data_IF_340586396295
#
_entry.id   IF_340586396295
#
_cell.length_a   1.000
_cell.length_b   1.000
_cell.length_c   1.000
_cell.angle_alpha   90.00
_cell.angle_beta   90.00
_cell.angle_gamma   90.00
#
_symmetry.space_group_name_H-M   'P 1'
#
loop_
_entity.id
_entity.type
_entity.pdbx_description
1 polymer ?
#
# COMPACT_ATOMS: atom_id res chain seq x y z
N UNK A 1 -4.33 -33.45 10.26
CA UNK A 1 -4.94 -32.31 10.16
C UNK A 1 -6.94 -32.08 9.87
N UNK A 2 -7.15 -30.71 10.20
CA UNK A 2 -8.73 -30.72 10.57
C UNK A 2 -9.41 -30.27 9.04
N UNK A 3 -8.75 -29.75 8.21
CA UNK A 3 -9.34 -30.09 6.58
C UNK A 3 -10.11 -30.55 6.08
N UNK A 4 -11.21 -30.27 5.39
CA UNK A 4 -12.31 -31.39 4.56
C UNK A 4 -12.28 -31.22 3.22
N UNK A 5 -12.25 -32.04 2.40
CA UNK A 5 -12.74 -31.94 0.81
C UNK A 5 -13.53 -31.33 0.72
N UNK A 6 -13.51 -30.11 0.38
CA UNK A 6 -14.56 -29.52 -0.44
C UNK A 6 -15.28 -29.90 -1.84
N UNK A 7 -14.18 -29.79 -2.63
CA UNK A 7 -14.49 -30.58 -3.83
C UNK A 7 -13.51 -31.67 -4.31
N UNK A 8 -13.35 -32.30 -5.10
CA UNK A 8 -12.83 -32.75 -5.72
C UNK A 8 -13.23 -33.28 -7.65
N UNK A 9 -12.49 -33.44 -8.24
CA UNK A 9 -12.70 -33.50 -9.98
C UNK A 9 -11.38 -33.75 -10.47
N UNK A 10 -11.03 -34.63 -10.67
CA UNK A 10 -9.86 -35.40 -11.46
C UNK A 10 -8.79 -35.54 -10.76
N UNK A 11 -7.62 -34.80 -10.81
CA UNK A 11 -6.27 -34.86 -9.97
C UNK A 11 -6.77 -33.14 -9.24
N UNK A 12 -7.25 -32.70 -9.29
CA UNK A 12 -7.77 -31.25 -8.22
C UNK A 12 -8.57 -32.07 -6.93
N UNK A 13 -7.97 -31.13 -5.84
CA UNK A 13 -8.74 -31.61 -4.80
C UNK A 13 -8.97 -30.33 -3.98
N UNK A 14 -10.01 -29.39 -3.84
CA UNK A 14 -10.17 -28.19 -2.99
C UNK A 14 -10.51 -29.13 -1.49
N UNK A 15 -9.35 -28.13 -0.66
CA UNK A 15 -9.98 -28.37 0.85
C UNK A 15 -10.21 -27.42 1.44
N UNK A 16 -11.10 -27.19 2.21
CA UNK A 16 -11.70 -26.23 3.35
C UNK A 16 -11.14 -26.34 5.13
N UNK A 17 -10.51 -25.20 5.18
CA UNK A 17 -10.45 -25.17 7.36
C UNK A 17 -11.94 -25.41 7.74
N UNK A 18 -11.42 -25.98 9.29
CA UNK A 18 -12.57 -25.61 9.59
C UNK A 18 -13.48 -24.48 10.25
N UNK A 19 -14.71 -24.32 10.56
CA UNK A 19 -15.14 -23.50 11.01
C UNK A 19 -15.16 -22.31 12.20
N UNK A 20 -14.57 -24.32 13.18
CA UNK A 20 -14.51 -23.76 14.64
C UNK A 20 -13.08 -24.66 14.97
N UNK A 21 -12.92 -24.22 16.30
CA UNK A 21 -11.71 -25.28 16.62
C UNK A 21 -11.95 -26.38 17.27
N UNK A 22 -12.68 -26.75 17.30
CA UNK A 22 -13.27 -28.22 17.72
C UNK A 22 -12.47 -28.83 17.73
N UNK A 23 -12.52 -29.47 16.24
CA UNK A 23 -11.67 -30.99 15.64
C UNK A 23 -9.86 -30.64 16.36
N UNK A 24 -9.24 -29.14 16.20
CA UNK A 24 -7.88 -28.66 16.61
C UNK A 24 -8.18 -29.44 18.08
N UNK A 25 -9.35 -28.80 18.77
CA UNK A 25 -8.94 -28.93 20.33
C UNK A 25 -9.52 -30.26 21.14
N UNK A 26 -9.47 -31.45 20.13
CA UNK A 26 -9.78 -32.68 20.22
C UNK A 26 -8.76 -33.70 19.59
N UNK A 27 -7.41 -32.71 19.19
CA UNK A 27 -6.21 -33.61 19.08
C UNK A 27 -5.57 -33.83 20.00
N UNK A 28 -5.39 -35.17 19.76
CA UNK A 28 -4.21 -36.59 21.00
C UNK A 28 -3.17 -35.39 21.18
N UNK A 29 -2.44 -35.19 22.86
CA UNK A 29 -1.60 -34.37 23.56
C UNK A 29 -0.53 -34.49 22.56
N UNK A 30 0.30 -33.86 22.43
CA UNK A 30 1.75 -33.75 21.39
C UNK A 30 1.63 -34.01 19.91
N UNK A 31 0.41 -33.85 19.10
CA UNK A 31 0.35 -33.97 17.64
C UNK A 31 1.03 -32.72 17.37
N UNK A 32 1.61 -33.04 16.00
CA UNK A 32 2.56 -31.94 15.88
C UNK A 32 1.47 -31.49 14.03
N UNK A 33 1.57 -30.26 13.77
CA UNK A 33 2.20 -29.13 14.27
C UNK A 33 1.66 -28.57 15.45
N UNK A 34 1.62 -28.40 16.96
CA UNK A 34 1.26 -27.91 17.76
C UNK A 34 0.32 -26.48 18.10
N UNK A 35 -0.95 -26.01 18.44
CA UNK A 35 -1.61 -24.61 18.56
C UNK A 35 -0.80 -23.43 18.80
N UNK A 36 -1.17 -22.32 18.39
CA UNK A 36 0.10 -21.63 19.09
C UNK A 36 -0.28 -20.95 20.13
N UNK A 37 0.78 -20.24 21.03
CA UNK A 37 -0.08 -19.49 22.38
C UNK A 37 -0.74 -18.70 21.98
N UNK A 38 -1.94 -19.03 22.64
CA UNK A 38 -2.79 -17.69 23.16
C UNK A 38 -2.59 -16.11 23.40
N UNK A 39 -1.25 -16.18 23.38
CA UNK A 39 -0.82 -14.66 23.43
C UNK A 39 0.05 -14.03 22.36
N UNK A 40 0.07 -15.25 21.12
CA UNK A 40 0.72 -14.51 19.99
C UNK A 40 -0.15 -14.10 18.93
N UNK A 41 -0.04 -12.50 18.66
CA UNK A 41 -0.50 -12.16 17.55
C UNK A 41 -0.81 -12.31 16.02
N UNK A 42 -2.08 -12.98 15.81
CA UNK A 42 -2.19 -13.73 14.63
C UNK A 42 -2.22 -12.81 13.25
N UNK A 43 -2.02 -11.40 14.07
CA UNK A 43 -1.96 -10.18 12.40
C UNK A 43 -0.98 -9.75 12.41
N UNK A 44 0.11 -10.23 13.46
CA UNK A 44 1.66 -9.96 13.38
C UNK A 44 2.64 -10.37 12.09
N UNK A 45 2.80 -9.10 11.40
CA UNK A 45 3.31 -9.11 10.17
C UNK A 45 4.80 -8.88 9.74
N UNK A 46 5.14 -7.82 10.64
CA UNK A 46 6.57 -7.25 10.45
C UNK A 46 7.79 -8.11 11.08
N UNK A 47 9.29 -8.48 11.05
CA UNK A 47 10.18 -9.22 12.09
C UNK A 47 9.67 -10.43 13.06
N UNK A 48 8.30 -10.60 12.63
CA UNK A 48 7.96 -11.65 13.73
C UNK A 48 8.34 -13.13 12.80
N UNK A 49 9.61 -13.76 13.60
CA UNK A 49 9.78 -15.38 13.09
C UNK A 49 8.60 -16.26 13.10
N UNK A 50 8.97 -17.12 12.06
CA UNK A 50 7.35 -18.28 11.59
C UNK A 50 7.50 -19.37 12.78
N UNK A 51 6.67 -19.85 13.17
CA UNK A 51 6.47 -20.45 14.44
C UNK A 51 5.59 -21.79 13.68
N UNK A 52 5.87 -22.91 13.55
CA UNK A 52 5.24 -24.53 12.92
C UNK A 52 4.33 -24.85 14.50
N UNK A 53 3.06 -23.80 13.86
CA UNK A 53 2.16 -23.82 14.90
C UNK A 53 0.58 -23.54 14.09
N UNK A 54 -0.37 -23.87 14.47
CA UNK A 54 -1.92 -23.70 14.05
C UNK A 54 -2.56 -22.51 14.69
N UNK A 55 -2.81 -21.48 14.68
CA UNK A 55 -3.43 -20.50 15.04
C UNK A 55 -4.62 -20.87 15.02
N UNK A 56 -5.10 -20.15 16.56
CA UNK A 56 -6.56 -20.53 17.10
C UNK A 56 -7.64 -19.65 15.68
N UNK A 57 -8.34 -19.87 15.55
CA UNK A 57 -9.37 -18.92 15.51
C UNK A 57 -10.31 -18.31 16.40
N UNK A 58 -10.03 -17.26 16.69
CA UNK A 58 -10.88 -16.47 18.22
C UNK A 58 -11.71 -16.33 17.55
N UNK A 59 -12.23 -15.91 16.31
CA UNK A 59 -13.50 -16.22 16.05
C UNK A 59 -14.23 -17.20 15.60
N UNK A 60 -14.88 -17.81 15.76
CA UNK A 60 -16.09 -18.60 15.49
C UNK A 60 -15.87 -18.13 14.12
N UNK A 61 -15.96 -18.49 13.10
CA UNK A 61 -15.81 -17.61 11.68
C UNK A 61 -16.56 -16.79 11.67
N UNK A 62 -17.32 -15.91 11.91
CA UNK A 62 -18.92 -14.84 11.64
C UNK A 62 -19.09 -14.75 10.21
N UNK A 63 -19.69 -15.98 9.24
CA UNK A 63 -19.57 -16.19 8.37
C UNK A 63 -19.21 -15.47 7.15
N UNK A 64 -18.28 -15.49 6.44
CA UNK A 64 -17.73 -15.11 5.48
C UNK A 64 -17.54 -13.16 5.40
N UNK A 65 -16.72 -12.85 5.73
CA UNK A 65 -16.74 -11.03 5.87
C UNK A 65 -18.16 -10.69 5.93
N UNK A 66 -18.89 -11.91 6.59
CA UNK A 66 -20.08 -11.13 7.35
C UNK A 66 -20.22 -9.33 7.47
N UNK A 67 -21.31 -8.60 6.78
CA UNK A 67 -21.26 -7.25 6.78
C UNK A 67 -20.26 -6.68 5.68
N UNK A 68 -19.65 -7.32 5.27
CA UNK A 68 -19.02 -6.49 4.01
C UNK A 68 -19.55 -6.21 2.84
N UNK A 69 -20.17 -4.63 2.27
CA UNK A 69 -20.65 -4.78 1.02
C UNK A 69 -20.23 -5.26 0.26
N UNK A 70 -20.94 -5.73 -1.03
CA UNK A 70 -20.76 -6.18 -2.15
C UNK A 70 -19.29 -5.46 -3.41
N UNK A 71 -18.64 -5.59 -3.48
CA UNK A 71 -18.14 -4.87 -5.51
C UNK A 71 -18.96 -4.58 -6.44
N UNK A 72 -18.41 -3.31 -6.71
CA UNK A 72 -17.06 -2.55 -6.08
C UNK A 72 -17.64 -1.29 -5.39
N UNK A 73 -19.13 -1.52 -4.16
CA UNK A 73 -19.67 -0.84 -3.02
C UNK A 73 -18.59 -0.68 -1.83
N UNK A 74 -17.93 -2.01 -1.81
CA UNK A 74 -17.03 -2.18 -0.53
C UNK A 74 -15.56 -1.12 -0.39
N UNK A 75 -15.42 -0.29 -1.88
CA UNK A 75 -15.02 0.04 -1.86
C UNK A 75 -14.49 2.30 -1.33
N UNK A 76 -15.85 2.42 -0.69
CA UNK A 76 -16.49 3.79 0.13
C UNK A 76 -16.88 3.11 1.11
N UNK A 77 -18.07 1.82 1.41
CA UNK A 77 -18.68 1.25 2.24
C UNK A 77 -17.47 1.72 3.68
N UNK A 78 -18.20 1.87 4.64
CA UNK A 78 -17.18 2.02 6.11
C UNK A 78 -17.43 -0.12 6.01
N UNK A 79 -15.76 -0.23 6.71
CA UNK A 79 -15.56 -1.32 6.94
C UNK A 79 -16.13 -1.59 8.34
N UNK A 80 -16.52 -2.89 8.68
CA UNK A 80 -16.43 -3.40 10.01
C UNK A 80 -15.72 -3.31 10.70
N UNK A 81 -14.63 -3.96 10.23
CA UNK A 81 -13.62 -4.03 11.75
C UNK A 81 -12.64 -2.39 11.78
N UNK A 82 -13.51 -1.01 11.41
CA UNK A 82 -12.92 0.37 11.28
C UNK A 82 -12.79 0.73 12.89
N UNK A 83 -13.60 -0.09 14.40
CA UNK A 83 -13.60 0.29 15.36
C UNK A 83 -12.70 -0.56 16.08
N UNK A 84 -12.24 -1.97 15.36
CA UNK A 84 -10.96 -2.65 16.21
C UNK A 84 -9.81 -1.56 15.98
N UNK A 85 -9.49 -0.89 15.24
CA UNK A 85 -8.32 0.08 15.21
C UNK A 85 -8.63 1.27 15.35
N UNK A 86 -9.39 1.82 16.14
CA UNK A 86 -10.27 3.08 17.36
C UNK A 86 -10.11 3.74 15.98
N UNK A 87 -10.59 3.83 14.75
CA UNK A 87 -11.07 4.85 13.86
C UNK A 87 -12.72 5.05 14.28
N UNK A 88 -12.94 6.03 14.43
CA UNK A 88 -14.97 6.51 14.29
C UNK A 88 -15.35 6.58 12.40
N UNK A 89 -16.45 6.50 12.14
CA UNK A 89 -17.02 6.22 10.87
C UNK A 89 -16.75 7.85 10.48
N UNK A 90 -16.98 9.02 11.36
CA UNK A 90 -16.72 10.31 11.02
C UNK A 90 -15.09 10.45 10.09
N UNK A 91 -14.32 9.66 10.75
CA UNK A 91 -12.58 9.94 10.52
C UNK A 91 -12.71 9.35 9.06
N UNK A 92 -13.10 8.20 8.85
CA UNK A 92 -13.19 7.87 7.79
C UNK A 92 -13.81 7.91 6.45
N UNK A 93 -15.24 8.95 6.66
CA UNK A 93 -15.95 9.30 5.71
C UNK A 93 -14.69 10.73 5.43
N UNK A 94 -14.46 12.21 6.33
CA UNK A 94 -13.05 12.45 6.58
C UNK A 94 -11.75 12.17 5.54
N UNK A 95 -11.72 11.27 6.07
CA UNK A 95 -10.32 10.49 5.17
C UNK A 95 -10.59 10.69 3.94
N UNK A 96 -11.74 10.09 3.52
CA UNK A 96 -12.06 9.83 2.13
C UNK A 96 -12.19 11.24 1.22
N UNK A 97 -13.15 12.15 1.70
CA UNK A 97 -13.21 13.75 1.36
C UNK A 97 -12.33 14.17 1.29
N UNK A 98 -11.14 13.93 2.01
CA UNK A 98 -9.78 14.93 1.64
C UNK A 98 -8.82 13.96 0.83
N UNK A 99 -8.73 12.60 0.62
CA UNK A 99 -8.10 12.04 -0.55
C UNK A 99 -8.71 12.18 -2.09
N UNK A 100 -10.38 12.45 -1.59
CA UNK A 100 -10.67 12.49 -3.21
C UNK A 100 -9.97 14.00 -3.85
N UNK A 101 -10.05 15.28 -3.28
CA UNK A 101 -9.99 16.39 -3.30
C UNK A 101 -8.25 16.48 -3.59
N UNK A 102 -7.55 15.43 -3.01
CA UNK A 102 -6.52 15.71 -2.97
C UNK A 102 -5.91 14.64 -4.19
N UNK A 103 -6.71 13.83 -4.57
CA UNK A 103 -6.44 12.93 -5.87
C UNK A 103 -6.76 13.72 -7.00
N UNK A 104 -7.75 14.47 -7.24
CA UNK A 104 -8.40 15.51 -8.65
C UNK A 104 -7.15 16.40 -8.41
N UNK A 105 -6.74 17.34 -7.27
CA UNK A 105 -5.44 18.11 -7.60
C UNK A 105 -4.43 17.34 -8.46
N UNK A 106 -3.96 16.13 -7.61
CA UNK A 106 -2.65 15.84 -8.02
C UNK A 106 -3.41 15.14 -9.69
N UNK A 107 -4.33 14.56 -10.04
CA UNK A 107 -4.79 14.69 -11.66
C UNK A 107 -4.54 15.66 -12.41
N UNK A 108 -5.30 16.98 -11.61
CA UNK A 108 -5.00 18.28 -12.74
C UNK A 108 -3.69 18.52 -12.71
N UNK A 109 -2.49 18.42 -12.29
CA UNK A 109 -1.32 18.95 -11.94
C UNK A 109 -0.70 17.84 -13.14
N UNK A 110 -1.03 16.37 -12.86
CA UNK A 110 -0.63 15.62 -13.95
C UNK A 110 -1.23 15.38 -15.84
N UNK A 111 -2.42 16.28 -15.55
CA UNK A 111 -3.24 16.20 -17.01
C UNK A 111 -2.38 16.42 -18.17
N UNK A 112 -1.51 17.81 -18.14
CA UNK A 112 -0.97 17.89 -19.51
C UNK A 112 0.22 17.21 -19.69
N UNK A 113 1.04 16.32 -19.01
CA UNK A 113 1.77 14.92 -19.29
C UNK A 113 1.51 13.94 -19.54
N UNK A 114 0.15 13.78 -19.38
CA UNK A 114 -0.40 12.27 -19.21
C UNK A 114 -1.56 12.29 -20.37
N UNK A 115 -1.76 11.16 -21.00
CA UNK A 115 -2.69 11.01 -21.95
C UNK A 115 -3.58 9.74 -21.06
N UNK A 116 -4.49 9.51 -21.31
CA UNK A 116 -5.55 8.32 -20.79
C UNK A 116 -4.68 6.91 -21.43
N UNK A 117 -4.65 5.90 -19.90
CA UNK A 117 -3.53 4.41 -20.35
C UNK A 117 -2.21 5.25 -19.98
N UNK A 118 -1.58 5.96 -19.93
CA UNK A 118 -0.12 6.23 -19.58
C UNK A 118 -0.27 5.97 -17.99
N UNK A 119 -0.88 5.74 -17.38
CA UNK A 119 -1.03 4.92 -15.99
C UNK A 119 -1.80 3.82 -15.60
N UNK A 120 -1.20 2.46 -15.40
CA UNK A 120 -1.76 1.29 -14.99
C UNK A 120 -1.45 0.97 -14.02
N UNK A 121 -0.53 0.80 -13.28
CA UNK A 121 0.04 0.47 -12.28
C UNK A 121 0.64 1.50 -11.07
N UNK A 122 -0.40 1.65 -10.23
CA UNK A 122 0.33 2.73 -9.20
C UNK A 122 0.64 2.35 -7.70
N UNK A 123 1.67 2.59 -7.11
CA UNK A 123 2.07 2.51 -5.64
C UNK A 123 1.86 3.24 -5.34
N UNK A 124 1.03 3.56 -3.88
CA UNK A 124 1.00 3.94 -2.43
C UNK A 124 1.94 3.92 -2.04
N UNK A 125 2.84 4.34 -1.00
CA UNK A 125 3.84 3.93 -0.26
C UNK A 125 3.45 4.04 1.08
N UNK A 126 1.91 4.94 1.60
CA UNK A 126 1.94 4.92 2.52
C UNK A 126 0.10 5.07 2.48
N UNK A 127 -0.34 4.06 2.65
CA UNK A 127 -1.85 3.95 1.98
C UNK A 127 -2.69 4.04 3.38
N UNK A 128 -2.51 4.26 4.46
CA UNK A 128 -3.05 4.33 5.68
C UNK A 128 -4.89 3.70 6.11
N UNK A 129 -5.35 4.01 5.53
CA UNK A 129 -6.91 3.55 5.19
C UNK A 129 -7.10 2.90 4.07
N UNK A 130 -6.59 3.18 2.62
CA UNK A 130 -6.73 2.91 1.61
C UNK A 130 -7.47 3.71 0.99
N UNK A 131 -7.19 4.98 1.14
CA UNK A 131 -8.70 6.09 0.74
C UNK A 131 -8.09 6.39 -0.48
N UNK A 132 -6.72 6.96 -0.95
CA UNK A 132 -6.09 7.55 -2.19
C UNK A 132 -6.41 6.31 -2.95
N UNK A 133 -6.18 4.92 -2.81
CA UNK A 133 -6.49 4.05 -3.80
C UNK A 133 -7.90 3.63 -4.44
N UNK A 134 -9.08 4.11 -3.21
CA UNK A 134 -10.46 4.61 -3.70
C UNK A 134 -11.00 5.50 -3.93
N UNK A 135 -10.30 6.88 -3.94
CA UNK A 135 -10.42 7.78 -4.83
C UNK A 135 -9.79 8.05 -5.97
N UNK A 136 -9.39 6.44 -6.33
CA UNK A 136 -8.79 6.43 -8.21
C UNK A 136 -9.79 5.33 -8.86
N UNK A 137 -11.02 5.20 -8.20
CA UNK A 137 -11.89 4.39 -8.43
C UNK A 137 -12.51 4.76 -10.00
N UNK A 138 -12.37 5.82 -10.16
CA UNK A 138 -12.88 6.39 -11.61
C UNK A 138 -11.50 6.48 -13.11
N UNK A 139 -10.43 5.82 -12.10
CA UNK A 139 -9.39 6.55 -13.03
C UNK A 139 -9.09 4.47 -13.47
N UNK A 140 -8.91 4.16 -14.87
CA UNK A 140 -8.51 2.56 -14.88
C UNK A 140 -7.31 2.24 -14.61
N UNK A 141 -7.11 2.01 -13.18
CA UNK A 141 -5.09 1.64 -12.62
C UNK A 141 -5.95 1.02 -11.41
N UNK A 142 -4.68 0.32 -11.50
CA UNK A 142 -4.85 -0.49 -10.16
C UNK A 142 -3.62 -0.26 -8.95
N UNK A 143 -4.07 -0.17 -7.72
CA UNK A 143 -3.27 0.20 -6.84
C UNK A 143 -2.68 -0.97 -5.66
N UNK A 144 -1.42 -0.75 -6.01
CA UNK A 144 -0.66 -1.36 -4.64
C UNK A 144 -0.50 -0.74 -3.48
N UNK A 145 -0.90 -0.73 -1.99
CA UNK A 145 -1.47 -0.19 -1.04
C UNK A 145 -0.46 -0.87 -0.12
N UNK A 146 0.76 0.27 -0.08
CA UNK A 146 1.93 -0.10 1.38
C UNK A 146 1.55 0.50 2.37
N UNK A 147 1.42 -0.53 3.58
CA UNK A 147 0.91 -0.49 5.18
C UNK A 147 2.50 0.12 5.80
N UNK A 148 2.87 0.89 6.15
CA UNK A 148 4.31 0.97 6.96
C UNK A 148 4.03 -0.13 8.41
N UNK A 149 4.85 -1.03 8.27
CA UNK A 149 5.10 -1.77 9.82
C UNK A 149 5.23 -1.02 10.99
N UNK A 150 5.48 0.57 11.16
CA UNK A 150 5.86 1.17 12.36
C UNK A 150 4.52 2.03 12.59
N UNK A 151 3.26 1.31 12.18
CA UNK A 151 2.23 2.11 11.97
C UNK A 151 1.17 1.34 12.19
N UNK A 152 0.15 1.72 12.98
CA UNK A 152 -1.49 0.75 12.92
C UNK A 152 -1.17 -0.34 11.87
N UNK A 153 -1.75 -1.51 12.22
CA UNK A 153 -1.53 -2.24 11.01
C UNK A 153 -3.02 -1.98 10.24
N UNK A 154 -3.58 -1.14 9.68
CA UNK A 154 -4.66 -1.02 9.10
C UNK A 154 -4.95 -1.82 7.43
N UNK A 155 -3.69 -3.00 7.25
CA UNK A 155 -3.87 -3.56 6.27
C UNK A 155 -5.26 -5.08 6.01
N UNK A 156 -5.87 -4.92 7.63
CA UNK A 156 -7.42 -5.27 7.53
C UNK A 156 -8.34 -4.53 6.46
N UNK A 157 -8.63 -2.86 7.21
CA UNK A 157 -8.98 -2.15 6.54
C UNK A 157 -9.14 -1.91 4.72
N UNK A 158 -7.46 -2.40 3.99
CA UNK A 158 -7.86 -2.20 2.98
C UNK A 158 -8.39 -3.29 2.64
N UNK A 159 -7.68 -4.83 2.81
CA UNK A 159 -8.23 -6.10 2.38
C UNK A 159 -10.36 -6.06 2.73
N UNK A 160 -11.06 -5.47 3.26
CA UNK A 160 -12.19 -5.55 3.81
C UNK A 160 -13.17 -4.24 3.03
N UNK A 161 -12.08 -3.17 2.25
CA UNK A 161 -12.59 -2.68 1.49
C UNK A 161 -12.31 -3.13 -0.48
N UNK A 162 -11.53 -4.46 -0.61
CA UNK A 162 -11.44 -5.27 -1.42
C UNK A 162 -10.11 -4.51 -2.44
N UNK A 163 -9.49 -4.06 -2.02
CA UNK A 163 -8.20 -3.27 -2.00
C UNK A 163 -7.28 -4.76 -1.93
N UNK A 164 -6.03 -4.52 -2.37
CA UNK A 164 -5.27 -5.26 -2.24
C UNK A 164 -3.58 -4.68 -1.36
N UNK A 165 -2.79 -4.82 -0.88
CA UNK A 165 -1.64 -4.34 0.11
C UNK A 165 -0.70 -5.63 0.52
N UNK A 166 0.20 -4.67 0.99
CA UNK A 166 1.33 -5.31 1.90
C UNK A 166 1.87 -4.53 2.86
N UNK A 167 2.28 -5.09 3.78
CA UNK A 167 3.08 -4.64 4.95
C UNK A 167 4.71 -4.10 4.23
N UNK A 168 5.38 -3.13 4.99
CA UNK A 168 6.33 -2.80 4.18
C UNK A 168 7.44 -1.78 5.26
N UNK A 169 8.58 -1.44 5.69
CA UNK A 169 9.43 -1.15 6.20
C UNK A 169 10.54 -0.56 4.88
N UNK A 170 9.78 1.34 4.09
CA UNK A 170 10.64 2.03 3.77
C UNK A 170 12.49 1.82 4.26
N UNK A 171 12.75 1.90 4.56
CA UNK A 171 14.09 1.54 5.16
C UNK A 171 15.14 0.07 4.70
N UNK A 172 13.78 -0.07 4.54
CA UNK A 172 14.73 -1.48 3.87
C UNK A 172 14.04 -1.82 1.91
N UNK A 173 14.65 -2.25 1.09
CA UNK A 173 14.36 -2.60 -0.37
C UNK A 173 12.77 -3.38 -0.64
N UNK A 174 12.26 -2.51 -1.18
CA UNK A 174 10.97 -3.45 -1.63
C UNK A 174 11.13 -4.62 -2.51
N UNK A 175 10.05 -5.67 -1.68
CA UNK A 175 10.06 -7.37 -2.81
C UNK A 175 9.39 -6.90 -3.67
N UNK A 176 10.01 -6.73 -4.85
CA UNK A 176 9.46 -5.95 -6.17
C UNK A 176 10.48 -6.23 -7.55
N UNK A 177 9.88 -6.52 -8.36
CA UNK A 177 11.29 -6.59 -9.61
C UNK A 177 11.03 -5.65 -10.24
N UNK A 178 12.29 -4.91 -10.59
CA UNK A 178 12.26 -3.44 -11.04
C UNK A 178 11.37 -2.77 -12.30
N UNK A 179 11.13 -1.67 -12.25
CA UNK A 179 9.99 -1.15 -13.57
C UNK A 179 8.90 -1.37 -13.19
N UNK A 180 8.36 -2.47 -12.30
CA UNK A 180 6.70 -2.49 -12.08
C UNK A 180 5.84 -1.39 -12.17
N UNK A 181 6.02 -0.17 -11.61
CA UNK A 181 4.84 0.60 -11.25
C UNK A 181 5.46 1.54 -12.08
N UNK A 182 4.06 2.52 -12.85
CA UNK A 182 4.43 3.70 -13.30
C UNK A 182 3.60 4.72 -12.74
N UNK A 183 3.82 4.70 -11.92
CA UNK A 183 3.24 6.03 -10.52
C UNK A 183 3.48 5.48 -9.54
N UNK A 184 4.59 6.57 -8.50
CA UNK A 184 4.87 6.44 -7.14
C UNK A 184 4.20 7.44 -6.33
N UNK A 185 3.22 7.26 -5.17
CA UNK A 185 2.81 8.14 -4.10
C UNK A 185 2.88 7.82 -2.94
N UNK A 186 4.37 8.97 -3.07
CA UNK A 186 4.79 9.08 -1.63
C UNK A 186 4.06 10.27 -0.92
N UNK A 187 3.31 9.95 0.51
CA UNK A 187 2.52 10.81 1.38
C UNK A 187 3.32 10.71 2.29
N UNK A 188 4.45 12.23 2.88
CA UNK A 188 5.20 12.03 4.10
C UNK A 188 6.03 10.92 4.40
N UNK A 189 6.52 9.79 3.02
CA UNK A 189 7.57 8.86 3.46
C UNK A 189 8.53 8.96 3.57
N UNK A 190 9.05 10.10 3.94
CA UNK A 190 10.67 10.68 3.38
C UNK A 190 10.90 11.33 5.16
N UNK A 191 9.57 11.96 5.25
CA UNK A 191 9.66 12.39 6.94
C UNK A 191 9.72 11.39 8.04
N UNK A 192 9.13 10.58 7.51
CA UNK A 192 9.29 9.18 8.44
C UNK A 192 10.32 8.50 8.46
N UNK A 193 10.51 7.78 6.96
CA UNK A 193 11.99 7.33 7.58
C UNK A 193 13.46 8.03 8.03
N UNK A 194 13.08 9.36 8.18
CA UNK A 194 14.33 10.45 8.66
C UNK A 194 14.19 10.56 9.43
N UNK A 195 13.15 10.31 10.65
CA UNK A 195 12.81 10.04 11.88
C UNK A 195 13.05 8.91 12.60
N UNK A 196 13.20 7.71 11.80
CA UNK A 196 14.20 6.27 12.38
C UNK A 196 15.23 5.98 12.02
N UNK A 197 15.81 7.49 11.30
CA UNK A 197 17.25 7.53 10.71
C UNK A 197 17.73 6.52 9.94
N UNK A 198 16.97 6.80 8.98
CA UNK A 198 16.82 5.97 7.78
C UNK A 198 17.96 7.16 6.55
N UNK A 199 18.57 6.33 5.16
CA UNK A 199 18.89 7.00 4.29
C UNK A 199 17.95 7.19 3.50
N UNK A 200 17.43 8.79 3.51
CA UNK A 200 16.37 9.28 2.24
C UNK A 200 17.69 9.59 0.72
N UNK A 201 18.09 9.04 0.93
CA UNK A 201 19.62 8.47 -0.27
C UNK A 201 19.06 7.43 -1.10
N UNK A 202 18.62 6.41 -0.28
CA UNK A 202 19.00 4.81 -0.62
C UNK A 202 16.89 4.51 -1.00
N UNK A 203 16.10 5.58 -0.22
CA UNK A 203 14.76 5.39 -0.40
C UNK A 203 14.68 5.94 -2.17
N UNK A 204 15.58 6.77 -2.39
CA UNK A 204 15.70 7.71 -3.48
C UNK A 204 15.72 6.44 -4.51
N UNK A 205 16.74 5.98 -4.65
CA UNK A 205 17.86 4.78 -5.28
C UNK A 205 16.35 3.39 -5.45
N UNK A 206 15.82 2.87 -4.45
CA UNK A 206 14.93 1.96 -4.24
C UNK A 206 13.65 2.43 -5.33
N UNK A 207 13.16 4.00 -4.91
CA UNK A 207 12.38 4.34 -6.05
C UNK A 207 12.38 4.11 -7.66
N UNK A 208 13.76 4.78 -7.24
CA UNK A 208 13.57 4.67 -9.02
C UNK A 208 14.44 3.53 -9.70
N UNK A 209 14.50 2.64 -8.65
CA UNK A 209 14.66 0.88 -9.07
C UNK A 209 13.04 0.16 -9.46
N UNK A 210 12.16 0.62 -8.56
CA UNK A 210 10.96 0.64 -9.06
C UNK A 210 9.71 0.89 -10.08
N UNK A 211 10.21 2.08 -9.94
CA UNK A 211 9.54 2.92 -11.04
C UNK A 211 10.40 2.62 -12.89
N UNK A 212 8.91 2.58 -13.76
CA UNK A 212 8.95 1.91 -14.83
C UNK A 212 9.65 3.51 -15.43
N UNK A 213 10.66 3.42 -16.80
CA UNK A 213 10.91 4.67 -17.11
C UNK A 213 9.70 5.50 -18.23
N UNK A 214 9.67 6.52 -17.87
CA UNK A 214 8.58 7.32 -18.35
C UNK A 214 7.55 7.43 -17.47
N UNK A 215 7.44 6.98 -16.25
CA UNK A 215 6.69 6.77 -15.31
C UNK A 215 7.00 8.35 -14.32
N UNK A 216 5.87 8.15 -13.13
CA UNK A 216 5.62 9.57 -12.68
C UNK A 216 6.25 8.98 -11.32
N UNK A 217 6.25 9.99 -9.86
CA UNK A 217 6.05 9.68 -8.96
C UNK A 217 5.66 11.42 -8.17
N UNK A 218 4.58 11.28 -6.87
CA UNK A 218 4.00 12.53 -6.56
C UNK A 218 4.75 12.52 -4.80
N UNK A 219 5.38 13.11 -4.74
CA UNK A 219 5.75 13.38 -3.34
C UNK A 219 5.29 14.61 -2.57
N UNK A 220 4.54 14.22 -1.51
CA UNK A 220 3.75 15.29 -0.98
C UNK A 220 4.09 15.06 0.59
N UNK A 221 5.17 15.67 0.88
CA UNK A 221 6.10 15.93 2.27
C UNK A 221 6.59 17.58 2.39
N UNK A 222 7.02 17.69 3.59
CA UNK A 222 7.90 19.16 4.04
C UNK A 222 8.29 19.57 2.97
N UNK A 223 8.62 21.19 2.91
CA UNK A 223 9.53 21.81 1.91
C UNK A 223 10.63 21.85 2.02
N UNK A 224 11.47 21.19 3.42
CA UNK A 224 12.83 20.78 3.48
C UNK A 224 13.19 19.85 2.71
N UNK A 225 12.25 18.19 2.70
CA UNK A 225 12.57 17.66 1.81
C UNK A 225 12.11 17.11 0.13
N UNK A 226 11.00 18.46 -0.09
CA UNK A 226 11.27 18.40 -1.29
C UNK A 226 12.40 19.61 -2.04
N UNK A 227 13.43 20.13 -1.41
CA UNK A 227 14.34 20.62 -1.64
C UNK A 227 15.57 20.01 -1.66
N UNK A 228 15.54 18.93 -0.44
CA UNK A 228 16.33 17.60 -0.79
C UNK A 228 16.51 16.69 -2.02
N UNK A 229 15.36 16.71 -2.52
CA UNK A 229 14.95 15.80 -3.30
C UNK A 229 15.38 16.32 -4.64
N UNK A 230 15.10 17.43 -5.18
CA UNK A 230 15.35 18.91 -5.98
C UNK A 230 17.09 18.72 -6.23
N UNK A 231 17.60 18.25 -5.08
CA UNK A 231 19.21 18.02 -5.82
C UNK A 231 19.60 16.98 -6.15
N UNK A 232 18.72 15.79 -6.24
CA UNK A 232 19.41 14.74 -6.81
C UNK A 232 18.75 13.97 -7.79
N UNK A 233 18.07 14.86 -8.78
CA UNK A 233 16.90 14.74 -9.75
C UNK A 233 17.94 14.25 -10.92
N UNK A 234 18.88 15.26 -11.07
CA UNK A 234 20.10 15.13 -12.26
C UNK A 234 20.59 13.97 -12.23
N UNK A 235 20.93 13.08 -10.87
CA UNK A 235 21.78 12.12 -10.60
C UNK A 235 20.76 10.86 -11.13
N UNK A 236 19.51 11.11 -10.74
CA UNK A 236 18.28 10.09 -11.22
C UNK A 236 17.57 10.17 -12.27
N UNK A 237 18.28 10.94 -13.43
CA UNK A 237 17.79 11.17 -14.60
C UNK A 237 16.31 11.48 -14.77
N UNK A 238 15.56 12.28 -13.52
CA UNK A 238 14.21 12.50 -12.95
C UNK A 238 14.34 14.26 -13.55
N UNK A 239 12.77 14.30 -13.75
CA UNK A 239 12.07 15.78 -14.00
C UNK A 239 11.45 16.23 -13.68
N UNK A 240 11.78 17.15 -12.87
CA UNK A 240 10.69 18.18 -12.11
C UNK A 240 9.01 18.62 -13.21
N UNK A 241 8.37 18.23 -12.59
CA UNK A 241 6.94 18.17 -13.61
C UNK A 241 6.29 19.52 -13.18
N UNK A 242 5.69 18.98 -11.93
CA UNK A 242 5.07 20.56 -11.21
C UNK A 242 5.57 20.22 -9.76
N UNK A 243 5.31 21.85 -9.06
CA UNK A 243 5.58 22.16 -7.69
C UNK A 243 4.77 22.71 -7.05
N UNK A 244 3.31 22.86 -6.25
CA UNK A 244 2.16 23.22 -5.49
C UNK A 244 2.57 23.36 -3.99
N UNK A 245 2.14 24.61 -3.62
CA UNK A 245 1.74 24.63 -2.03
C UNK A 245 0.74 23.30 -2.03
N UNK A 246 0.70 22.54 -1.07
CA UNK A 246 -0.43 21.76 -0.49
C UNK A 246 -1.56 22.62 0.34
N UNK A 247 -2.80 22.64 -0.37
CA UNK A 247 -3.78 23.19 0.32
C UNK A 247 -3.83 22.14 1.52
N UNK A 248 -4.04 22.92 2.69
CA UNK A 248 -3.68 21.98 4.17
C UNK A 248 -5.15 22.96 5.03
N UNK A 249 -5.88 22.01 5.34
CA UNK A 249 -7.20 21.72 6.07
C UNK A 249 -6.69 22.00 7.42
N UNK A 250 -5.42 21.55 8.02
CA UNK A 250 -5.12 21.46 9.84
C UNK A 250 -3.73 22.30 9.26
N UNK A 251 -3.27 22.78 11.06
CA UNK A 251 -2.32 23.51 10.90
C UNK A 251 -0.92 22.27 11.16
N UNK A 252 -1.15 20.97 10.61
CA UNK A 252 -0.41 20.27 10.00
C UNK A 252 0.26 19.99 9.06
N UNK A 253 -0.73 20.04 8.07
CA UNK A 253 -0.47 20.35 6.20
C UNK A 253 -0.26 21.75 6.39
N UNK A 254 -0.15 22.51 6.74
CA UNK A 254 -0.09 23.81 6.26
C UNK A 254 1.63 24.53 5.54
N UNK A 255 2.51 23.53 6.25
CA UNK A 255 3.68 23.35 5.45
C UNK A 255 4.52 22.32 4.12
N UNK A 256 3.11 21.67 4.22
CA UNK A 256 3.14 20.72 3.20
C UNK A 256 3.22 21.23 1.71
N UNK A 257 4.70 20.30 1.07
CA UNK A 257 4.53 20.74 -0.63
C UNK A 257 4.32 19.46 -1.25
N UNK A 258 3.43 19.55 -2.59
CA UNK A 258 3.64 18.73 -3.62
C UNK A 258 4.67 18.64 -4.89
N UNK A 259 4.94 17.63 -4.92
CA UNK A 259 6.44 17.72 -6.20
C UNK A 259 5.81 16.64 -6.83
N UNK A 260 5.50 16.88 -8.06
CA UNK A 260 6.13 15.73 -9.36
C UNK A 260 6.93 15.62 -9.97
N UNK A 261 7.47 14.70 -10.27
CA UNK A 261 8.96 14.19 -11.07
C UNK A 261 7.99 12.96 -11.71
N UNK A 262 9.15 13.54 -13.16
CA UNK A 262 8.71 12.44 -14.39
C UNK A 262 9.84 12.03 -14.59
N UNK A 263 10.18 9.98 -14.13
CA UNK A 263 11.86 9.54 -14.92
C UNK A 263 11.96 9.61 -16.36
N UNK A 264 12.99 10.32 -16.83
CA UNK A 264 13.65 9.99 -18.00
C UNK A 264 14.15 8.50 -18.46
N UNK A 265 14.03 7.84 -19.50
CA UNK A 265 14.51 6.95 -20.42
C UNK A 265 16.10 6.85 -19.78
N UNK A 266 16.63 5.97 -19.49
CA UNK A 266 18.06 6.19 -19.54
C UNK A 266 18.80 5.29 -20.96
N UNK A 267 19.19 6.63 -21.77
CA UNK A 267 19.52 6.52 -22.80
C UNK A 267 21.07 6.36 -22.92
N UNK A 268 21.72 5.42 -23.45
CA UNK A 268 23.68 5.29 -23.78
C UNK A 268 23.76 6.74 -25.31
N UNK A 269 24.95 7.38 -24.58
CA UNK A 269 25.29 8.24 -25.57
C UNK A 269 25.31 8.06 -27.43
N UNK A 270 25.42 6.71 -27.68
CA UNK A 270 24.91 6.02 -28.76
C UNK A 270 23.64 6.31 -29.22
N UNK A 271 23.02 6.21 -28.46
CA UNK A 271 21.25 5.87 -28.13
C UNK A 271 20.62 7.04 -29.11
N UNK A 272 21.49 8.60 -28.81
CA UNK A 272 20.77 9.93 -29.22
C UNK A 272 21.03 10.35 -30.42
N UNK A 273 22.54 9.44 -30.94
CA UNK A 273 22.89 9.76 -32.39
C UNK A 273 22.01 9.30 -33.38
N UNK A 274 21.00 8.47 -32.92
CA UNK A 274 19.80 7.68 -34.00
C UNK A 274 18.72 8.50 -34.06
N UNK A 275 18.40 9.45 -32.84
CA UNK A 275 16.88 10.25 -33.40
C UNK A 275 17.03 11.54 -33.22
N UNK A 276 18.06 12.43 -33.86
CA UNK A 276 18.03 13.47 -34.54
C UNK A 276 17.90 13.16 -35.97
#
# INVERSE_FOLDING_TARGET
MCWKIAAKRNQTVIWVKPLTNDCYMEREPGTQPPLCKSDDDPDAVWGVPMEACITHSDQSHKARGSGLAPWPARLTALPPCLADFGYSNKMFEKDMEVWQQRVENYWNLLSPKIRPDTLRNVMDMKANLGSFAAALKSKDVWVMNVVPEDGSNTLKIIYDRGLIGTVHSWCESFSTNPRTYDLLHAWMVFSDIEKKGCSAVDLLIEMDCILRPTGFIIIRDKRPVVEFVKKHLSALHWEAVATAEAEGESEQDEDDMVFIIKKKLWLTSESFRETE
#
